data_IF_137463202736
#
_entry.id   IF_137463202736
#
_cell.length_a   1.000
_cell.length_b   1.000
_cell.length_c   1.000
_cell.angle_alpha   90.00
_cell.angle_beta   90.00
_cell.angle_gamma   90.00
#
_symmetry.space_group_name_H-M   'P 1'
#
loop_
_entity.id
_entity.type
_entity.pdbx_description
1 polymer ?
#
# COMPACT_ATOMS: atom_id res chain seq x y z
N UNK A 1 -18.59 25.62 -10.53
CA UNK A 1 -16.92 25.83 -10.39
C UNK A 1 -17.09 25.29 -9.42
N UNK A 2 -15.90 24.02 -9.18
CA UNK A 2 -15.84 23.13 -7.56
C UNK A 2 -14.46 23.88 -7.84
N UNK A 3 -14.03 23.98 -6.11
CA UNK A 3 -12.67 24.96 -6.09
C UNK A 3 -11.62 24.32 -6.50
N UNK A 4 -10.66 24.92 -7.27
CA UNK A 4 -9.56 24.72 -8.13
C UNK A 4 -8.32 24.75 -6.81
N UNK A 5 -8.93 25.02 -5.28
CA UNK A 5 -7.75 24.47 -4.68
C UNK A 5 -7.94 23.91 -3.76
N UNK A 6 -9.16 22.41 -3.68
CA UNK A 6 -9.07 21.27 -3.17
C UNK A 6 -7.98 20.09 -3.48
N UNK A 7 -7.11 20.62 -2.35
CA UNK A 7 -6.28 19.22 -2.64
C UNK A 7 -6.91 17.71 -2.93
N UNK A 8 -6.55 16.57 -3.59
CA UNK A 8 -6.98 15.12 -3.62
C UNK A 8 -6.66 14.61 -2.01
N UNK A 9 -7.19 13.63 -2.15
CA UNK A 9 -7.05 12.67 -1.15
C UNK A 9 -5.88 12.08 -0.83
N UNK A 10 -5.07 11.84 -0.32
CA UNK A 10 -3.55 10.34 -0.47
C UNK A 10 -4.94 9.75 0.31
N UNK A 11 -5.02 8.27 -0.32
CA UNK A 11 -5.69 7.17 -0.13
C UNK A 11 -4.34 5.98 0.31
N UNK A 12 -4.32 6.00 1.40
CA UNK A 12 -2.95 4.66 1.99
C UNK A 12 -3.25 3.31 2.23
N UNK A 13 -2.76 2.18 1.53
CA UNK A 13 -3.08 0.89 2.20
C UNK A 13 -2.27 0.32 3.64
N UNK A 14 -3.18 -0.07 4.31
CA UNK A 14 -2.76 -0.78 5.70
C UNK A 14 -2.47 -2.84 5.39
N UNK A 15 -1.89 -2.77 5.83
CA UNK A 15 -1.64 -4.36 5.84
C UNK A 15 -2.20 -4.72 8.07
N UNK A 16 -1.45 -3.98 8.70
CA UNK A 16 -1.32 -4.02 10.06
C UNK A 16 -1.02 -2.57 10.52
N UNK A 17 -0.90 -2.76 12.23
CA UNK A 17 -0.68 -1.72 12.70
C UNK A 17 0.44 -0.45 12.68
N UNK A 18 1.43 -1.61 12.15
CA UNK A 18 2.77 -1.72 11.99
C UNK A 18 2.79 -0.32 10.61
N UNK A 19 1.95 -0.87 9.87
CA UNK A 19 1.51 0.25 8.22
C UNK A 19 0.65 1.70 8.72
N UNK A 20 -0.14 1.11 9.44
CA UNK A 20 -0.78 2.70 10.16
C UNK A 20 0.34 3.80 10.90
N UNK A 21 0.94 3.18 11.84
CA UNK A 21 2.26 4.12 12.61
C UNK A 21 2.63 4.61 11.62
N UNK A 22 3.41 4.09 10.86
CA UNK A 22 4.30 4.49 9.29
C UNK A 22 3.64 5.27 8.76
N UNK A 23 2.23 6.25 8.45
CA UNK A 23 1.58 6.66 7.94
C UNK A 23 0.67 8.11 8.81
N UNK A 24 0.70 8.05 9.89
CA UNK A 24 -0.34 8.96 10.59
C UNK A 24 -0.10 10.45 10.31
N UNK A 25 1.45 10.49 10.05
CA UNK A 25 1.59 12.21 9.48
C UNK A 25 1.57 12.67 8.02
N UNK A 26 1.26 11.59 7.01
CA UNK A 26 1.48 11.63 5.67
C UNK A 26 0.36 11.71 4.96
N UNK A 27 -0.54 10.68 5.85
CA UNK A 27 -2.31 9.85 4.53
C UNK A 27 -3.05 11.14 4.92
N UNK A 28 -4.35 11.10 4.11
CA UNK A 28 -5.53 11.93 4.32
C UNK A 28 -6.44 10.78 4.77
N UNK A 29 -6.06 9.95 4.34
CA UNK A 29 -7.28 8.55 4.52
C UNK A 29 -6.28 7.13 4.59
N UNK A 30 -6.92 6.15 5.15
CA UNK A 30 -6.33 4.54 5.02
C UNK A 30 -7.43 3.95 4.81
N UNK A 31 -7.19 3.08 4.04
CA UNK A 31 -7.97 1.59 3.91
C UNK A 31 -7.36 0.53 3.85
N UNK A 32 -8.65 -0.34 4.59
CA UNK A 32 -7.84 -1.58 5.50
C UNK A 32 -8.82 -2.81 5.21
N UNK A 33 -8.52 -3.93 5.37
CA UNK A 33 -9.79 -5.18 5.61
C UNK A 33 -9.18 -6.01 6.62
N UNK A 34 -10.32 -6.51 7.33
CA UNK A 34 -10.38 -7.43 8.52
C UNK A 34 -10.08 -8.78 7.47
N UNK A 35 -9.89 -10.22 8.79
CA UNK A 35 -9.79 -11.38 8.13
C UNK A 35 -10.75 -11.99 7.80
N UNK A 36 -11.38 -10.99 6.93
CA UNK A 36 -12.70 -11.56 6.29
C UNK A 36 -12.97 -11.03 4.64
N UNK A 37 -13.35 -11.80 3.49
CA UNK A 37 -14.34 -10.61 2.76
C UNK A 37 -13.66 -9.59 1.93
N UNK A 38 -12.41 -9.93 1.58
CA UNK A 38 -11.41 -8.51 0.81
C UNK A 38 -10.22 -9.28 0.28
N UNK A 39 -10.11 -8.13 -0.58
CA UNK A 39 -8.96 -8.43 -1.65
C UNK A 39 -7.55 -8.51 -1.35
N UNK A 40 -7.30 -8.88 -0.22
CA UNK A 40 -5.76 -9.51 0.40
C UNK A 40 -6.11 -10.71 1.70
N UNK A 41 -6.11 -11.52 1.49
CA UNK A 41 -7.11 -12.56 2.28
C UNK A 41 -5.97 -13.29 2.88
N UNK A 42 -4.45 -13.21 2.32
CA UNK A 42 -3.13 -13.76 2.64
C UNK A 42 -2.42 -12.61 3.43
N UNK A 43 -3.09 -11.24 3.51
CA UNK A 43 -2.15 -10.41 4.24
C UNK A 43 -2.36 -10.45 6.04
N UNK A 44 -1.48 -9.97 6.34
CA UNK A 44 -1.48 -9.87 7.55
C UNK A 44 -2.65 -8.71 7.93
N UNK A 45 -3.85 -9.33 7.95
CA UNK A 45 -5.33 -8.37 8.25
C UNK A 45 -5.35 -8.21 9.83
N UNK A 46 -5.93 -6.96 9.91
CA UNK A 46 -6.85 -6.30 11.03
C UNK A 46 -7.68 -7.12 11.49
N UNK A 47 -8.25 -7.36 12.58
CA UNK A 47 -8.85 -8.38 13.79
C UNK A 47 -9.85 -7.75 13.77
N UNK A 48 -11.14 -8.48 13.56
CA UNK A 48 -12.77 -7.16 13.64
C UNK A 48 -12.76 -6.63 14.50
N UNK A 49 -12.83 -7.15 15.81
CA UNK A 49 -12.49 -6.27 17.13
C UNK A 49 -11.22 -5.01 17.29
N UNK A 50 -10.25 -5.35 16.12
CA UNK A 50 -9.47 -3.76 16.04
C UNK A 50 -9.89 -2.67 15.72
N UNK A 51 -11.24 -2.81 15.37
CA UNK A 51 -11.65 -1.67 14.63
C UNK A 51 -12.31 -0.20 15.69
N UNK A 52 -12.76 -0.62 16.47
CA UNK A 52 -12.97 0.90 17.47
C UNK A 52 -10.92 1.46 17.77
N UNK A 53 -10.36 0.54 17.96
CA UNK A 53 -8.83 0.82 18.05
C UNK A 53 -8.18 1.94 16.67
N UNK A 54 -8.53 0.75 15.67
CA UNK A 54 -8.05 1.61 14.47
C UNK A 54 -8.97 3.25 14.11
N UNK A 55 -9.98 3.24 14.05
CA UNK A 55 -10.64 4.16 13.44
C UNK A 55 -10.13 5.22 14.51
N UNK A 56 -10.28 5.27 16.09
CA UNK A 56 -9.85 6.17 17.14
C UNK A 56 -8.32 6.84 16.73
N UNK A 57 -8.01 5.59 15.96
CA UNK A 57 -6.32 6.34 15.97
C UNK A 57 -6.43 7.45 14.67
N UNK A 58 -6.90 6.97 14.03
CA UNK A 58 -6.81 7.61 12.45
C UNK A 58 -7.91 8.86 12.96
N UNK A 59 -9.03 8.87 13.71
CA UNK A 59 -9.82 10.25 13.75
C UNK A 59 -9.00 11.42 14.47
N UNK A 60 -8.17 10.72 15.49
CA UNK A 60 -7.49 11.59 16.39
C UNK A 60 -6.16 12.40 15.89
N UNK A 61 -5.73 11.67 14.57
CA UNK A 61 -4.85 12.53 13.49
C UNK A 61 -5.09 13.16 12.36
N UNK A 62 -6.53 12.92 12.56
CA UNK A 62 -7.73 13.29 10.82
C UNK A 62 -7.90 13.17 10.31
N UNK A 63 -7.63 11.32 9.62
CA UNK A 63 -7.33 10.49 8.92
C UNK A 63 -8.57 9.93 8.95
N UNK A 64 -9.12 9.74 7.83
CA UNK A 64 -10.57 9.00 7.60
C UNK A 64 -10.26 7.27 7.55
N UNK A 65 -10.92 6.41 7.68
CA UNK A 65 -10.76 4.97 8.09
C UNK A 65 -11.97 4.61 7.03
N UNK A 66 -11.40 3.74 5.94
CA UNK A 66 -12.18 2.91 5.01
C UNK A 66 -12.21 1.24 5.26
N UNK A 67 -13.00 1.11 5.97
CA UNK A 67 -13.11 -0.71 5.45
C UNK A 67 -12.93 -1.34 4.28
N UNK A 68 -12.93 -2.61 3.49
CA UNK A 68 -12.74 -3.13 2.73
C UNK A 68 -13.82 -4.49 2.89
N UNK A 69 -14.55 -4.12 2.00
CA UNK A 69 -15.77 -5.71 1.91
C UNK A 69 -16.21 -6.17 0.38
N UNK A 70 -14.59 -5.80 -0.22
CA UNK A 70 -14.59 -5.87 -1.49
C UNK A 70 -14.28 -7.11 -2.59
N UNK A 71 -15.36 -8.09 -2.45
CA UNK A 71 -15.11 -9.99 -2.91
C UNK A 71 -16.39 -9.77 -3.16
N UNK A 72 -16.79 -10.79 -3.98
CA UNK A 72 -18.06 -11.29 -4.47
C UNK A 72 -18.86 -11.76 -2.96
N UNK A 73 -19.78 -11.98 -2.78
CA UNK A 73 -20.24 -12.20 -1.60
C UNK A 73 -21.30 -13.07 -1.92
N UNK A 74 -21.77 -14.12 -1.12
CA UNK A 74 -22.62 -15.71 -1.26
C UNK A 74 -23.26 -15.45 -0.24
N UNK A 75 -24.73 -16.01 -0.46
CA UNK A 75 -25.89 -15.89 0.04
C UNK A 75 -25.79 -16.34 1.96
N UNK A 76 -25.08 -17.51 1.79
CA UNK A 76 -24.30 -17.84 3.42
C UNK A 76 -23.87 -17.24 3.78
N UNK A 77 -23.06 -16.02 2.96
CA UNK A 77 -21.67 -15.60 3.93
C UNK A 77 -22.47 -14.14 4.32
N UNK A 78 -23.97 -13.58 4.05
CA UNK A 78 -24.47 -12.27 4.62
C UNK A 78 -24.50 -12.37 5.80
N UNK A 79 -24.49 -13.44 6.79
CA UNK A 79 -24.69 -12.86 7.91
C UNK A 79 -23.34 -12.48 8.43
N UNK A 80 -22.66 -13.00 8.17
CA UNK A 80 -21.01 -12.60 9.11
C UNK A 80 -20.74 -11.01 7.81
N UNK A 81 -21.18 -10.63 7.12
CA UNK A 81 -21.64 -9.49 6.42
C UNK A 81 -21.83 -8.64 7.29
N UNK A 82 -23.00 -9.37 7.93
CA UNK A 82 -23.95 -7.92 8.53
C UNK A 82 -23.24 -8.09 9.93
N UNK A 83 -22.69 -9.23 10.63
CA UNK A 83 -21.72 -8.78 11.63
C UNK A 83 -21.07 -7.86 11.48
N UNK A 84 -19.65 -7.75 10.68
CA UNK A 84 -18.73 -7.46 9.98
C UNK A 84 -19.19 -5.36 10.21
N UNK A 85 -20.32 -5.81 9.16
CA UNK A 85 -21.22 -4.06 9.35
C UNK A 85 -21.49 -3.33 9.94
N UNK A 86 -22.35 -4.06 11.07
CA UNK A 86 -22.66 -3.72 12.65
C UNK A 86 -21.83 -3.17 13.66
N UNK A 87 -20.07 -3.92 13.39
CA UNK A 87 -18.86 -3.63 13.99
C UNK A 87 -18.80 -2.21 13.41
N UNK A 88 -18.66 -1.76 12.24
CA UNK A 88 -17.96 -1.09 11.44
C UNK A 88 -18.98 0.02 11.68
N UNK A 89 -19.95 0.30 11.64
CA UNK A 89 -21.08 1.30 12.23
C UNK A 89 -20.75 1.96 13.74
N UNK A 90 -20.43 0.23 14.78
CA UNK A 90 -20.36 0.28 16.14
C UNK A 90 -18.79 1.11 16.07
N UNK A 91 -17.81 1.10 15.79
CA UNK A 91 -16.72 1.58 15.44
C UNK A 91 -16.59 3.21 14.35
N UNK A 92 -17.42 3.43 13.80
CA UNK A 92 -17.86 4.77 13.66
C UNK A 92 -16.40 4.74 12.26
N UNK A 93 -16.76 3.82 11.74
CA UNK A 93 -16.11 4.17 10.13
C UNK A 93 -16.54 5.14 9.00
N UNK A 94 -15.45 5.54 8.37
CA UNK A 94 -16.09 6.37 7.44
C UNK A 94 -16.67 6.28 5.91
N UNK A 95 -15.75 5.43 6.18
CA UNK A 95 -17.28 4.49 4.80
C UNK A 95 -16.50 2.86 4.67
N UNK A 96 -17.15 2.05 3.55
CA UNK A 96 -16.81 0.75 3.08
C UNK A 96 -16.53 0.59 1.97
N UNK A 97 -15.39 0.08 1.33
CA UNK A 97 -15.36 0.15 -0.02
C UNK A 97 -15.51 -1.22 -0.50
N UNK A 98 -16.64 -1.54 -1.21
CA UNK A 98 -17.83 -2.54 -1.99
C UNK A 98 -18.04 -3.10 -3.38
N UNK A 99 -18.83 -3.55 -3.64
CA UNK A 99 -19.25 -3.99 -4.94
C UNK A 99 -20.12 -4.66 -5.34
N UNK A 100 -20.13 -6.16 -4.12
CA UNK A 100 -21.20 -6.88 -4.26
C UNK A 100 -22.80 -6.20 -4.41
N UNK A 101 -23.42 -6.35 -5.44
CA UNK A 101 -24.89 -5.56 -5.24
C UNK A 101 -26.11 -5.87 -4.27
N UNK A 102 -25.92 -6.97 -3.94
CA UNK A 102 -26.93 -7.30 -2.38
C UNK A 102 -26.07 -6.81 -1.00
N UNK A 103 -24.45 -7.05 -1.14
CA UNK A 103 -23.74 -6.07 -0.28
C UNK A 103 -24.40 -4.65 0.31
N UNK A 104 -24.48 -3.80 -1.07
CA UNK A 104 -24.68 -2.77 -1.16
C UNK A 104 -26.02 -2.00 -0.43
N UNK A 105 -27.45 -2.85 -1.02
CA UNK A 105 -28.04 -2.73 -0.19
C UNK A 105 -27.76 -3.45 0.99
N UNK A 106 -27.26 -4.41 2.12
CA UNK A 106 -27.36 -4.10 3.45
C UNK A 106 -26.76 -2.84 3.78
N UNK A 107 -25.76 -2.44 3.02
CA UNK A 107 -24.77 -1.30 3.73
C UNK A 107 -25.75 0.14 3.38
N UNK A 108 -26.51 -0.01 3.00
CA UNK A 108 -27.52 1.27 2.28
C UNK A 108 -28.54 0.92 3.91
N UNK A 109 -29.05 0.13 3.63
CA UNK A 109 -30.18 -0.45 4.86
C UNK A 109 -29.41 0.11 6.76
N UNK A 110 -28.14 -0.05 6.69
CA UNK A 110 -27.47 0.77 7.88
C UNK A 110 -26.96 2.09 7.60
N UNK A 111 -27.03 3.59 6.61
CA UNK A 111 -26.92 4.50 6.20
C UNK A 111 -25.62 4.44 6.66
N UNK A 112 -24.64 3.35 6.18
CA UNK A 112 -22.96 3.51 5.75
C UNK A 112 -22.97 3.86 4.82
N UNK A 113 -21.90 5.30 4.18
CA UNK A 113 -20.98 5.65 3.25
C UNK A 113 -20.18 4.20 2.87
N UNK A 114 -20.64 4.69 1.56
CA UNK A 114 -20.00 3.20 0.70
C UNK A 114 -19.61 4.25 -0.45
N UNK A 115 -18.30 3.75 -0.83
CA UNK A 115 -17.35 3.60 -2.18
C UNK A 115 -17.34 2.58 -2.91
N UNK A 116 -17.49 2.89 -4.25
CA UNK A 116 -17.46 1.26 -5.27
C UNK A 116 -15.94 1.08 -5.34
N UNK A 117 -15.92 -0.07 -5.45
CA UNK A 117 -14.29 -0.60 -5.52
C UNK A 117 -13.86 -0.74 -7.03
N UNK A 118 -12.92 -1.13 -7.33
CA UNK A 118 -12.30 -1.13 -8.69
C UNK A 118 -13.11 -2.43 -9.39
N UNK A 119 -13.36 -3.61 -8.44
CA UNK A 119 -13.83 -4.78 -8.63
C UNK A 119 -15.21 -4.65 -9.56
N UNK A 120 -15.97 -3.45 -9.79
CA UNK A 120 -16.95 -3.32 -10.44
C UNK A 120 -16.98 -2.84 -12.00
N UNK A 121 -15.36 -2.60 -12.32
CA UNK A 121 -14.70 -2.50 -13.29
C UNK A 121 -15.71 -0.89 -14.14
N UNK A 122 -15.53 0.17 -13.11
CA UNK A 122 -15.99 1.19 -13.87
C UNK A 122 -15.00 2.21 -14.73
N UNK A 123 -15.60 1.83 -16.02
CA UNK A 123 -14.94 2.29 -17.15
C UNK A 123 -15.68 3.16 -17.89
N UNK A 124 -16.61 3.16 -17.85
CA UNK A 124 -17.49 4.57 -18.82
C UNK A 124 -18.39 5.26 -17.70
N UNK A 125 -19.09 6.33 -17.74
CA UNK A 125 -19.79 7.35 -17.31
C UNK A 125 -21.28 6.83 -17.32
N UNK A 126 -21.35 6.01 -18.37
CA UNK A 126 -22.94 5.35 -17.63
C UNK A 126 -22.99 4.74 -16.49
N UNK A 127 -21.93 3.46 -16.29
CA UNK A 127 -21.55 2.54 -14.81
C UNK A 127 -21.20 3.65 -13.92
N UNK A 128 -20.44 5.26 -14.15
CA UNK A 128 -20.29 5.87 -13.31
C UNK A 128 -22.00 6.87 -12.52
N UNK A 129 -21.92 7.01 -13.56
CA UNK A 129 -23.45 7.51 -13.08
C UNK A 129 -24.53 6.21 -12.35
N UNK A 130 -24.71 5.69 -12.74
CA UNK A 130 -25.27 4.30 -12.07
C UNK A 130 -25.18 4.11 -10.78
N UNK A 131 -23.46 3.87 -10.39
CA UNK A 131 -23.69 4.05 -9.01
C UNK A 131 -24.05 5.30 -8.46
N UNK A 132 -23.65 6.51 -8.60
CA UNK A 132 -23.71 7.92 -7.97
C UNK A 132 -25.03 7.54 -7.68
N UNK A 133 -26.25 7.28 -8.38
CA UNK A 133 -27.72 7.68 -8.74
C UNK A 133 -28.07 6.61 -7.59
N UNK A 134 -27.63 5.26 -7.08
CA UNK A 134 -27.93 4.93 -5.81
C UNK A 134 -27.26 4.85 -4.48
N UNK A 135 -26.63 6.11 -4.46
CA UNK A 135 -26.42 7.34 -3.25
C UNK A 135 -24.41 6.99 -3.21
N UNK A 136 -23.72 6.10 -4.11
CA UNK A 136 -22.39 5.82 -3.62
C UNK A 136 -21.60 7.45 -3.70
N UNK A 137 -21.21 7.64 -2.82
CA UNK A 137 -19.79 8.50 -2.32
C UNK A 137 -18.72 8.54 -3.36
N UNK A 138 -18.13 7.89 -3.30
CA UNK A 138 -16.49 7.94 -4.37
C UNK A 138 -16.69 6.53 -5.76
N UNK A 139 -15.86 6.60 -6.04
CA UNK A 139 -15.93 5.52 -7.48
C UNK A 139 -14.46 5.16 -7.66
N UNK A 140 -13.93 4.00 -7.76
CA UNK A 140 -12.55 3.84 -8.03
C UNK A 140 -12.82 3.69 -9.48
N UNK A 141 -12.39 3.93 -10.36
CA UNK A 141 -12.42 3.51 -11.43
C UNK A 141 -11.20 2.58 -11.95
N UNK A 142 -12.05 2.05 -13.02
CA UNK A 142 -10.71 0.99 -13.58
C UNK A 142 -9.72 1.06 -13.97
N UNK A 143 -8.39 0.09 -13.75
CA UNK A 143 -7.03 0.68 -14.11
C UNK A 143 -6.85 1.06 -15.38
N UNK A 144 -7.63 0.19 -16.28
CA UNK A 144 -7.11 0.56 -17.94
C UNK A 144 -7.68 1.70 -18.21
N UNK A 145 -8.06 2.79 -17.87
CA UNK A 145 -8.84 3.97 -18.37
C UNK A 145 -7.28 5.01 -18.54
N UNK A 146 -7.50 5.90 -19.46
CA UNK A 146 -6.71 6.92 -19.91
C UNK A 146 -6.88 7.90 -18.69
N UNK A 147 -5.82 8.73 -18.82
CA UNK A 147 -6.33 10.24 -18.17
C UNK A 147 -7.52 11.06 -18.70
N UNK A 148 -7.67 10.88 -20.00
CA UNK A 148 -8.69 11.51 -20.86
C UNK A 148 -10.11 11.47 -20.57
N UNK A 149 -10.03 9.92 -20.73
CA UNK A 149 -10.93 8.98 -20.33
C UNK A 149 -11.77 9.52 -18.90
N UNK A 150 -10.71 9.15 -17.58
CA UNK A 150 -10.73 9.31 -16.51
C UNK A 150 -11.40 10.83 -16.31
N UNK A 151 -10.92 11.85 -17.25
CA UNK A 151 -11.63 13.47 -17.13
C UNK A 151 -12.71 13.10 -17.57
N UNK A 152 -13.11 13.02 -18.82
CA UNK A 152 -14.72 12.50 -19.65
C UNK A 152 -15.80 12.06 -18.38
N UNK A 153 -15.18 11.19 -17.53
CA UNK A 153 -16.21 9.96 -16.39
C UNK A 153 -16.52 10.89 -15.64
N UNK A 154 -15.65 11.98 -15.42
CA UNK A 154 -15.78 12.58 -14.11
C UNK A 154 -16.13 14.06 -14.66
N UNK A 155 -16.63 14.71 -15.42
CA UNK A 155 -17.40 15.87 -15.62
C UNK A 155 -19.00 15.04 -15.85
N UNK A 156 -19.43 14.13 -16.42
CA UNK A 156 -20.54 13.42 -15.97
C UNK A 156 -21.09 13.53 -14.53
N UNK A 157 -20.58 13.57 -13.29
CA UNK A 157 -20.96 13.12 -12.39
C UNK A 157 -21.35 14.81 -11.44
N UNK A 158 -22.34 14.64 -10.55
CA UNK A 158 -22.80 15.91 -9.93
C UNK A 158 -22.07 16.09 -8.37
N UNK A 159 -21.92 15.20 -7.42
CA UNK A 159 -21.80 14.34 -6.65
C UNK A 159 -20.46 13.59 -5.93
N UNK A 160 -20.38 12.38 -6.77
CA UNK A 160 -19.97 11.20 -6.37
C UNK A 160 -18.13 12.03 -6.93
N UNK A 161 -17.22 11.63 -6.25
CA UNK A 161 -15.97 11.91 -6.19
C UNK A 161 -14.93 10.79 -6.47
N UNK A 162 -14.20 10.60 -7.77
CA UNK A 162 -13.57 9.81 -8.40
C UNK A 162 -12.27 9.49 -7.77
N UNK A 163 -11.89 8.23 -7.49
CA UNK A 163 -10.75 7.62 -6.76
C UNK A 163 -9.77 7.03 -8.10
N UNK A 164 -8.39 7.09 -8.41
CA UNK A 164 -7.65 6.47 -8.91
C UNK A 164 -6.35 5.92 -8.22
N UNK A 165 -5.72 4.98 -8.99
CA UNK A 165 -4.63 3.84 -8.46
C UNK A 165 -3.80 5.03 -8.94
N UNK A 166 -2.43 5.17 -8.14
CA UNK A 166 -1.18 6.35 -8.96
C UNK A 166 -0.34 5.89 -8.59
N UNK A 167 -0.04 4.59 -7.45
CA UNK A 167 1.26 3.92 -7.47
C UNK A 167 0.60 2.19 -6.79
N UNK A 168 2.03 0.99 -7.28
CA UNK A 168 1.68 -0.10 -6.75
C UNK A 168 1.84 -1.25 -7.71
N UNK A 169 1.29 -2.13 -7.53
CA UNK A 169 1.10 -3.19 -8.35
C UNK A 169 0.50 -3.51 -9.54
N UNK A 170 0.50 -3.50 -10.55
CA UNK A 170 -0.52 -3.40 -11.72
C UNK A 170 -1.00 -5.20 -12.27
N UNK A 171 -2.09 -5.19 -12.30
CA UNK A 171 -2.79 -6.47 -12.88
C UNK A 171 -2.67 -6.26 -14.49
N UNK A 172 -2.15 -7.80 -14.75
CA UNK A 172 -2.31 -7.54 -16.27
C UNK A 172 -3.38 -8.45 -17.27
N UNK A 173 -4.81 -9.02 -16.02
CA UNK A 173 -6.16 -9.33 -16.58
C UNK A 173 -6.90 -8.18 -15.85
N UNK A 174 -7.84 -8.01 -16.88
CA UNK A 174 -9.05 -6.72 -16.59
C UNK A 174 -9.51 -6.62 -15.21
N UNK A 175 -9.45 -5.56 -14.74
CA UNK A 175 -9.83 -5.67 -13.31
C UNK A 175 -11.21 -6.02 -12.76
N UNK A 176 -10.90 -7.03 -11.83
CA UNK A 176 -12.09 -8.02 -11.30
C UNK A 176 -12.37 -8.71 -12.28
N UNK A 177 -11.46 -9.25 -13.11
CA UNK A 177 -12.27 -10.41 -14.08
C UNK A 177 -11.14 -11.08 -14.32
N UNK A 178 -10.09 -11.89 -13.19
CA UNK A 178 -9.03 -12.22 -13.33
C UNK A 178 -9.50 -13.58 -12.75
N UNK A 179 -9.43 -15.06 -13.60
CA UNK A 179 -9.26 -16.59 -12.79
C UNK A 179 -8.14 -17.15 -13.19
N UNK A 180 -6.92 -16.78 -13.75
CA UNK A 180 -5.84 -17.40 -13.70
C UNK A 180 -5.31 -18.14 -12.49
N UNK A 181 -5.59 -17.71 -10.99
CA UNK A 181 -5.40 -17.84 -9.75
C UNK A 181 -6.25 -19.45 -9.70
N UNK A 182 -7.65 -19.36 -9.92
CA UNK A 182 -8.23 -20.66 -9.54
C UNK A 182 -8.03 -22.00 -10.87
N UNK A 183 -7.89 -21.27 -11.95
CA UNK A 183 -7.35 -22.38 -13.05
C UNK A 183 -6.04 -22.84 -12.70
N UNK A 184 -5.00 -21.75 -12.52
CA UNK A 184 -3.72 -22.52 -11.72
C UNK A 184 -4.05 -23.53 -10.39
N UNK A 185 -5.00 -23.11 -9.38
CA UNK A 185 -4.74 -24.41 -8.43
C UNK A 185 -6.08 -24.84 -8.80
N UNK A 186 -6.92 -25.42 -9.79
CA UNK A 186 -7.77 -26.27 -9.71
C UNK A 186 -8.92 -25.55 -9.32
N UNK A 187 -9.25 -24.97 -8.35
CA UNK A 187 -10.11 -24.56 -7.17
C UNK A 187 -10.60 -23.03 -6.92
N UNK A 188 -11.74 -22.91 -6.96
CA UNK A 188 -12.28 -21.58 -6.90
C UNK A 188 -12.11 -21.17 -5.38
N UNK A 189 -11.27 -21.85 -4.79
CA UNK A 189 -10.54 -21.37 -3.61
C UNK A 189 -9.74 -20.71 -3.63
N UNK A 190 -9.22 -20.40 -4.67
CA UNK A 190 -7.77 -19.44 -5.15
C UNK A 190 -8.58 -18.47 -5.97
N UNK A 191 -9.33 -18.22 -6.30
CA UNK A 191 -10.21 -17.17 -6.77
C UNK A 191 -9.71 -15.88 -6.33
N UNK A 192 -9.61 -14.84 -7.43
CA UNK A 192 -8.74 -13.82 -7.34
C UNK A 192 -9.87 -12.42 -6.96
N UNK A 193 -10.78 -12.93 -7.45
CA UNK A 193 -12.45 -12.21 -7.15
C UNK A 193 -12.93 -12.74 -5.83
N UNK A 194 -12.00 -13.33 -4.94
CA UNK A 194 -11.92 -13.82 -3.87
C UNK A 194 -11.02 -13.38 -2.63
N UNK A 195 -10.32 -12.73 -3.09
CA UNK A 195 -8.90 -11.99 -2.59
C UNK A 195 -8.16 -13.46 -1.83
N UNK A 196 -8.37 -14.21 -2.78
CA UNK A 196 -7.66 -15.95 -2.91
C UNK A 196 -6.21 -15.83 -4.09
N UNK A 197 -6.04 -14.84 -4.57
CA UNK A 197 -5.15 -15.00 -5.62
C UNK A 197 -3.57 -15.20 -5.18
N UNK A 198 -3.03 -16.25 -6.12
CA UNK A 198 -1.77 -17.05 -5.31
C UNK A 198 -0.74 -15.95 -6.22
N UNK A 199 -1.15 -14.90 -6.87
CA UNK A 199 -0.26 -14.03 -8.01
C UNK A 199 0.39 -14.80 -8.99
N UNK A 200 0.46 -15.92 -9.41
CA UNK A 200 0.53 -17.02 -11.27
C UNK A 200 1.23 -16.18 -12.02
N UNK A 201 0.84 -14.90 -12.49
CA UNK A 201 0.91 -14.07 -13.47
C UNK A 201 1.86 -13.37 -12.95
N UNK A 202 3.15 -13.55 -12.41
CA UNK A 202 4.40 -13.32 -11.56
C UNK A 202 5.51 -14.20 -11.30
N UNK A 203 4.84 -15.32 -11.58
CA UNK A 203 5.74 -16.65 -11.76
C UNK A 203 6.49 -16.53 -13.18
N UNK A 204 7.33 -17.85 -12.93
CA UNK A 204 8.26 -18.17 -14.29
C UNK A 204 7.05 -18.80 -15.37
N UNK A 205 6.92 -18.62 -16.78
CA UNK A 205 6.54 -19.79 -17.16
C UNK A 205 7.13 -20.19 -18.33
N UNK A 206 7.11 -21.22 -18.60
CA UNK A 206 7.65 -21.85 -20.29
C UNK A 206 6.40 -21.78 -20.99
N UNK A 207 5.87 -21.33 -22.45
CA UNK A 207 5.35 -21.17 -23.33
C UNK A 207 6.00 -21.85 -24.80
N UNK A 208 4.79 -23.44 -24.94
CA UNK A 208 5.14 -23.95 -25.79
C UNK A 208 3.66 -23.81 -26.79
N UNK A 209 3.88 -24.05 -27.94
CA UNK A 209 2.47 -24.71 -28.93
C UNK A 209 2.09 -26.11 -29.14
N UNK A 210 0.73 -26.06 -29.81
CA UNK A 210 1.19 -27.74 -29.97
C UNK A 210 1.49 -28.81 -30.45
N UNK A 211 3.04 -28.10 -31.16
CA UNK A 211 3.86 -28.84 -31.95
C UNK A 211 5.18 -28.65 -31.19
N UNK A 212 4.85 -28.37 -29.21
CA UNK A 212 6.29 -28.16 -28.73
C UNK A 212 7.18 -27.63 -29.17
N UNK A 213 6.99 -26.31 -30.36
CA UNK A 213 7.85 -25.41 -30.54
C UNK A 213 7.49 -24.69 -28.81
N UNK A 214 8.49 -24.09 -28.15
CA UNK A 214 9.14 -23.49 -26.85
C UNK A 214 9.39 -22.11 -27.59
N UNK A 215 8.54 -21.10 -27.30
CA UNK A 215 8.82 -19.66 -27.95
C UNK A 215 9.91 -19.73 -26.57
N UNK A 216 11.16 -19.29 -27.58
CA UNK A 216 12.25 -18.70 -27.12
C UNK A 216 12.15 -17.20 -26.13
N UNK A 217 12.14 -16.94 -24.90
CA UNK A 217 11.71 -15.68 -25.01
C UNK A 217 12.61 -15.64 -23.40
N UNK A 218 13.88 -14.44 -23.57
CA UNK A 218 15.01 -14.68 -23.01
C UNK A 218 14.44 -14.27 -21.09
N UNK A 219 13.42 -14.24 -20.73
CA UNK A 219 13.11 -14.50 -19.77
C UNK A 219 11.32 -14.67 -19.29
N UNK A 220 10.87 -15.82 -18.46
CA UNK A 220 10.17 -16.47 -18.85
C UNK A 220 8.72 -15.71 -17.61
N UNK A 221 8.75 -14.25 -18.18
CA UNK A 221 7.75 -13.51 -17.77
C UNK A 221 6.75 -13.05 -18.87
N UNK A 222 5.53 -13.75 -18.90
CA UNK A 222 5.10 -13.31 -20.42
C UNK A 222 3.92 -12.15 -19.61
N UNK A 223 3.50 -12.04 -18.59
CA UNK A 223 2.12 -11.45 -17.54
C UNK A 223 2.80 -10.77 -16.76
N UNK A 224 3.75 -10.39 -15.92
CA UNK A 224 4.63 -9.56 -14.78
C UNK A 224 4.72 -8.25 -15.13
N UNK A 225 3.30 -7.52 -15.18
CA UNK A 225 3.23 -6.22 -15.28
C UNK A 225 4.82 -5.61 -14.39
N UNK A 226 4.84 -4.50 -14.65
CA UNK A 226 5.60 -3.51 -13.94
C UNK A 226 4.68 -3.04 -13.11
N UNK A 227 5.21 -1.93 -11.75
CA UNK A 227 4.37 -1.63 -10.81
C UNK A 227 3.74 -0.21 -11.71
N UNK A 228 2.53 0.21 -11.39
CA UNK A 228 2.08 2.00 -11.79
C UNK A 228 3.24 2.65 -11.19
N UNK A 229 3.30 3.79 -11.19
CA UNK A 229 3.74 4.86 -10.69
C UNK A 229 3.71 6.00 -11.23
N UNK A 230 2.92 7.35 -11.03
CA UNK A 230 2.47 8.42 -11.35
C UNK A 230 3.35 9.51 -10.59
N UNK A 231 4.31 9.50 -10.07
CA UNK A 231 4.85 10.68 -9.10
C UNK A 231 5.42 11.58 -10.23
N UNK A 232 5.59 11.33 -11.34
CA UNK A 232 5.90 12.48 -12.20
C UNK A 232 4.84 13.26 -12.65
N UNK A 233 3.99 12.90 -12.60
CA UNK A 233 2.49 13.21 -13.16
C UNK A 233 1.70 13.71 -12.39
N UNK A 234 1.92 13.76 -11.04
CA UNK A 234 1.35 14.72 -10.13
C UNK A 234 0.18 15.88 -10.86
N UNK A 235 0.94 16.82 -11.17
CA UNK A 235 -0.28 18.44 -11.56
C UNK A 235 -0.66 17.83 -12.74
N UNK A 236 -0.36 16.48 -13.71
CA UNK A 236 -1.69 16.20 -14.79
C UNK A 236 -2.97 15.26 -14.27
N UNK A 237 -2.51 14.82 -13.29
CA UNK A 237 -3.44 13.96 -12.13
C UNK A 237 -4.51 15.47 -11.27
N UNK A 238 -3.80 16.04 -11.05
CA UNK A 238 -4.36 17.14 -10.45
C UNK A 238 -5.51 18.30 -11.33
N UNK A 239 -4.97 18.41 -12.37
CA UNK A 239 -5.75 19.48 -13.40
C UNK A 239 -6.63 18.28 -14.56
N UNK A 240 -6.82 16.82 -14.12
CA UNK A 240 -7.94 15.69 -14.38
C UNK A 240 -8.89 16.01 -13.65
N UNK A 241 -8.54 16.52 -12.52
CA UNK A 241 -9.75 16.52 -11.51
C UNK A 241 -9.94 15.40 -10.47
N UNK A 242 -8.99 14.68 -10.45
CA UNK A 242 -9.71 13.75 -9.96
C UNK A 242 -9.20 13.75 -8.67
N UNK A 243 -10.00 13.38 -7.54
CA UNK A 243 -10.30 14.17 -5.87
C UNK A 243 -10.06 13.17 -5.01
N UNK A 244 -9.30 11.79 -5.37
CA UNK A 244 -8.16 10.58 -4.37
C UNK A 244 -7.50 10.16 -5.48
N UNK A 245 -6.26 10.14 -4.55
CA UNK A 245 -5.35 9.10 -4.94
C UNK A 245 -4.93 7.92 -4.19
N UNK A 246 -4.78 6.53 -4.98
CA UNK A 246 -5.17 5.30 -3.94
C UNK A 246 -3.62 5.20 -4.12
N UNK A 247 -2.72 4.25 -3.26
CA UNK A 247 -1.86 3.78 -3.09
C UNK A 247 -2.05 2.22 -2.89
N UNK A 248 -1.38 1.44 -3.74
CA UNK A 248 -1.79 0.05 -4.12
C UNK A 248 -0.54 -0.64 -3.24
N UNK A 249 -0.47 -1.29 -1.85
CA UNK A 249 0.40 -2.08 -1.20
C UNK A 249 -0.07 -2.60 0.18
N UNK A 250 -1.17 -2.91 0.23
CA UNK A 250 -1.93 -3.56 1.78
C UNK A 250 -1.27 -5.00 1.94
N UNK A 251 -0.36 -5.50 1.25
CA UNK A 251 0.38 -6.66 1.16
C UNK A 251 1.82 -6.31 0.99
N UNK A 252 2.30 -5.14 1.11
CA UNK A 252 3.56 -4.27 1.37
C UNK A 252 4.17 -4.49 3.02
N UNK A 253 5.06 -4.07 2.61
CA UNK A 253 6.15 -3.82 4.37
C UNK A 253 5.79 -2.49 4.86
N UNK A 254 5.70 -1.75 6.11
CA UNK A 254 5.54 -0.82 6.37
C UNK A 254 6.78 0.18 5.92
N UNK A 255 7.74 -0.05 5.68
CA UNK A 255 8.98 0.83 5.18
C UNK A 255 8.76 1.20 3.44
N UNK A 256 7.96 0.26 3.12
CA UNK A 256 7.25 0.83 1.27
C UNK A 256 6.05 1.68 1.76
N UNK A 257 5.11 1.32 2.33
CA UNK A 257 4.15 1.93 2.82
C UNK A 257 4.30 3.51 3.32
N UNK A 258 5.39 3.65 4.13
CA UNK A 258 5.65 5.08 4.66
C UNK A 258 6.55 6.02 3.68
N UNK A 259 7.53 5.07 2.89
CA UNK A 259 8.32 5.89 1.44
C UNK A 259 7.29 6.19 0.56
N UNK A 260 6.71 5.20 0.09
CA UNK A 260 5.68 5.45 -1.22
C UNK A 260 4.46 6.77 -0.71
N UNK A 261 3.79 6.77 0.67
CA UNK A 261 3.33 7.38 1.27
C UNK A 261 4.11 9.29 1.06
N UNK A 262 5.06 9.13 1.68
CA UNK A 262 5.39 10.72 1.81
C UNK A 262 6.29 11.12 0.41
N UNK A 263 6.35 10.21 -0.79
CA UNK A 263 6.98 11.12 -2.00
C UNK A 263 5.58 11.28 -2.16
N UNK A 264 4.71 10.48 -2.47
CA UNK A 264 3.35 11.10 -3.02
C UNK A 264 2.57 12.48 -2.08
N UNK A 265 2.83 12.44 -1.22
CA UNK A 265 2.31 13.48 -0.10
C UNK A 265 3.09 14.93 -0.57
N UNK A 266 4.84 14.47 -0.55
CA UNK A 266 5.50 15.81 -1.27
C UNK A 266 5.46 16.41 -2.25
N UNK A 267 4.72 15.30 -2.92
CA UNK A 267 4.69 15.86 -4.49
C UNK A 267 3.63 16.22 -4.58
N UNK A 268 2.25 16.16 -4.16
CA UNK A 268 1.21 17.03 -4.00
C UNK A 268 1.24 18.31 -3.22
N UNK A 269 1.88 18.19 -2.19
CA UNK A 269 2.02 19.56 -1.55
C UNK A 269 3.15 20.35 -2.77
N UNK A 270 4.17 19.57 -2.93
CA UNK A 270 5.01 20.49 -4.07
C UNK A 270 3.95 21.45 -5.08
N UNK A 271 3.22 20.28 -5.25
CA UNK A 271 2.33 21.27 -6.80
C UNK A 271 1.61 22.40 -6.33
N UNK A 272 0.68 22.04 -5.16
CA UNK A 272 0.22 23.47 -4.22
C UNK A 272 1.20 24.91 -3.54
N UNK A 273 2.05 24.44 -3.22
CA UNK A 273 3.11 25.37 -2.72
C UNK A 273 3.81 25.97 -4.04
N UNK A 274 3.81 25.76 -5.37
CA UNK A 274 4.35 25.85 -6.46
C UNK A 274 6.09 25.66 -6.85
N UNK A 275 6.45 24.19 -5.63
CA UNK A 275 7.71 24.05 -5.68
C UNK A 275 8.06 22.59 -6.61
N UNK A 276 7.08 22.31 -7.43
CA UNK A 276 6.84 21.20 -8.15
C UNK A 276 8.15 21.04 -9.21
N UNK A 277 9.17 20.56 -8.77
CA UNK A 277 10.23 20.40 -9.79
C UNK A 277 11.01 19.62 -10.38
N UNK A 278 11.40 19.25 -11.49
CA UNK A 278 12.46 18.01 -11.80
C UNK A 278 13.32 17.73 -10.88
N UNK A 279 14.17 18.16 -10.07
CA UNK A 279 14.97 18.29 -9.23
C UNK A 279 14.61 17.46 -8.14
N UNK A 280 13.11 17.66 -7.51
CA UNK A 280 12.23 16.94 -6.60
C UNK A 280 11.64 15.68 -7.52
N UNK A 281 11.16 15.76 -8.73
CA UNK A 281 10.53 14.41 -8.98
C UNK A 281 11.73 13.68 -9.17
N UNK A 282 12.91 13.53 -9.92
CA UNK A 282 14.45 12.72 -9.33
C UNK A 282 14.68 12.09 -8.19
N UNK A 283 14.31 12.66 -7.16
CA UNK A 283 14.69 12.74 -5.99
C UNK A 283 13.43 11.96 -5.24
N UNK A 284 12.33 12.05 -5.62
CA UNK A 284 11.45 10.86 -5.28
C UNK A 284 11.07 9.92 -6.08
N UNK A 285 11.64 9.69 -7.79
CA UNK A 285 11.47 8.48 -8.40
C UNK A 285 12.85 7.76 -7.58
N UNK A 286 13.76 8.11 -7.05
CA UNK A 286 15.04 7.26 -6.40
C UNK A 286 14.75 6.94 -5.27
N UNK A 287 13.79 7.48 -4.49
CA UNK A 287 13.78 6.99 -3.25
C UNK A 287 12.60 5.84 -3.26
N UNK A 288 11.77 5.99 -4.53
CA UNK A 288 10.56 4.85 -4.38
C UNK A 288 11.43 3.62 -5.36
N UNK A 289 12.96 4.31 -6.05
CA UNK A 289 13.69 2.84 -6.53
C UNK A 289 13.70 1.45 -5.05
N UNK A 290 14.33 2.78 -4.02
CA UNK A 290 14.74 1.76 -2.69
C UNK A 290 13.85 1.02 -2.23
N UNK A 291 12.54 1.48 -2.25
CA UNK A 291 11.61 0.12 -1.61
C UNK A 291 11.05 -0.97 -2.98
N UNK A 292 10.39 -2.20 -2.72
CA UNK A 292 10.18 -2.67 -3.61
C UNK A 292 9.42 -2.10 -4.78
N UNK A 293 9.80 -2.88 -5.92
CA UNK A 293 9.55 -2.11 -7.41
C UNK A 293 9.70 -3.70 -8.52
N UNK A 294 9.16 -3.71 -9.45
CA UNK A 294 9.15 -4.23 -10.24
C UNK A 294 10.30 -3.37 -11.51
N UNK A 295 10.14 -2.32 -11.42
CA UNK A 295 9.74 -1.29 -12.30
C UNK A 295 8.91 -0.59 -12.34
N UNK A 296 9.06 0.76 -13.28
CA UNK A 296 8.17 1.31 -13.18
C UNK A 296 7.46 1.95 -14.58
N UNK A 297 5.73 2.25 -14.66
CA UNK A 297 5.31 2.36 -15.87
C UNK A 297 3.61 3.21 -15.30
N UNK A 298 3.83 3.97 -16.77
CA UNK A 298 2.12 4.77 -16.06
C UNK A 298 0.92 4.31 -16.95
N UNK A 299 0.96 2.88 -16.75
CA UNK A 299 -0.12 1.81 -16.89
C UNK A 299 -0.99 2.80 -18.32
N UNK A 300 -2.15 2.79 -18.09
CA UNK A 300 -3.00 2.87 -19.54
C UNK A 300 -3.08 4.51 -19.24
N UNK A 301 -2.49 5.76 -18.42
CA UNK A 301 -3.31 7.05 -18.14
C UNK A 301 -2.47 7.26 -19.51
N UNK A 302 -1.17 7.29 -20.52
CA UNK A 302 -1.38 8.09 -21.52
C UNK A 302 -0.94 6.95 -22.84
N UNK A 303 -1.74 5.80 -23.04
CA UNK A 303 -1.77 4.98 -24.08
C UNK A 303 -2.48 3.79 -23.79
N UNK A 304 -2.41 2.43 -24.50
CA UNK A 304 -2.25 1.50 -24.00
C UNK A 304 -1.25 0.87 -23.96
N UNK A 305 -0.87 0.49 -22.62
CA UNK A 305 0.20 -0.38 -22.48
C UNK A 305 0.92 -1.50 -23.41
N UNK A 306 2.20 -1.16 -23.61
CA UNK A 306 3.06 -2.14 -24.87
C UNK A 306 3.73 -3.48 -23.78
N UNK A 307 4.31 -4.32 -24.45
CA UNK A 307 5.64 -5.03 -24.02
C UNK A 307 6.65 -5.03 -23.34
N UNK A 308 7.07 -3.52 -23.14
CA UNK A 308 7.86 -2.58 -22.95
C UNK A 308 7.42 -2.52 -21.14
N UNK A 309 6.35 -2.28 -21.19
CA UNK A 309 5.15 -2.43 -19.35
C UNK A 309 5.21 -4.11 -18.83
N UNK A 310 5.53 -4.87 -19.56
CA UNK A 310 6.07 -5.95 -18.77
C UNK A 310 7.57 -5.92 -18.01
N UNK A 311 7.67 -6.46 -17.26
CA UNK A 311 8.68 -6.98 -16.40
C UNK A 311 9.80 -8.32 -16.85
N UNK A 312 10.45 -8.25 -17.63
CA UNK A 312 10.62 -9.57 -18.26
C UNK A 312 12.17 -10.04 -17.38
N UNK A 313 13.15 -9.08 -17.48
CA UNK A 313 14.71 -9.49 -16.60
C UNK A 313 14.20 -10.33 -15.24
N UNK A 314 13.91 -9.48 -14.03
CA UNK A 314 14.07 -10.02 -12.67
C UNK A 314 12.76 -10.71 -12.60
N UNK A 315 12.70 -11.91 -11.44
CA UNK A 315 12.25 -11.92 -10.39
C UNK A 315 11.64 -11.88 -9.36
N UNK A 316 10.32 -10.29 -9.57
CA UNK A 316 9.89 -9.74 -8.61
C UNK A 316 10.71 -8.52 -8.63
N UNK A 317 11.51 -8.56 -7.40
CA UNK A 317 12.11 -7.12 -6.36
C UNK A 317 13.63 -6.80 -7.17
N UNK A 318 13.18 -5.72 -8.40
CA UNK A 318 14.44 -4.83 -8.65
C UNK A 318 15.21 -4.12 -8.05
N UNK A 319 14.90 -3.58 -6.95
CA UNK A 319 15.33 -2.84 -6.02
C UNK A 319 16.95 -3.64 -5.72
N UNK A 320 17.38 -2.35 -5.75
CA UNK A 320 19.59 -2.67 -5.22
C UNK A 320 19.05 -2.94 -3.62
N UNK A 321 18.70 -2.36 -2.90
CA UNK A 321 17.72 -2.06 -1.55
C UNK A 321 17.99 -3.73 -1.32
N UNK A 322 18.27 -4.02 0.32
CA UNK A 322 17.32 -4.79 0.91
C UNK A 322 17.58 -4.45 2.59
N UNK A 323 16.16 -4.72 3.05
CA UNK A 323 16.05 -4.88 4.28
C UNK A 323 17.15 -6.12 5.38
N UNK A 324 17.66 -5.73 6.05
CA UNK A 324 18.36 -6.08 6.69
C UNK A 324 18.21 -6.22 8.03
N UNK A 325 18.35 -7.48 8.65
CA UNK A 325 17.85 -7.65 10.50
C UNK A 325 19.47 -7.20 11.31
N UNK A 326 19.67 -6.58 12.01
CA UNK A 326 20.59 -6.11 12.31
C UNK A 326 20.58 -6.24 13.74
N UNK A 327 19.73 -6.42 14.54
CA UNK A 327 19.15 -6.78 16.13
C UNK A 327 18.46 -6.49 16.55
N UNK A 328 18.00 -6.67 17.81
CA UNK A 328 16.37 -6.38 18.51
C UNK A 328 16.94 -4.82 19.74
N UNK A 329 15.68 -4.92 20.39
CA UNK A 329 15.63 -3.60 21.68
C UNK A 329 15.66 -5.01 22.80
N UNK A 330 16.81 -4.91 23.45
CA UNK A 330 16.40 -5.68 24.93
C UNK A 330 16.02 -4.92 25.68
N UNK A 331 15.95 -3.38 26.10
CA UNK A 331 15.28 -2.38 26.83
C UNK A 331 14.99 -1.07 26.36
N UNK A 332 14.21 -0.44 26.85
CA UNK A 332 13.73 0.63 26.97
C UNK A 332 13.86 2.20 27.97
N UNK A 333 13.89 2.87 28.02
CA UNK A 333 14.65 3.93 28.98
C UNK A 333 13.64 5.13 29.14
N UNK A 334 12.40 5.53 29.23
CA UNK A 334 11.72 6.05 28.90
C UNK A 334 12.24 7.64 29.31
N UNK A 335 12.78 7.97 30.76
CA UNK A 335 13.04 8.93 30.77
C UNK A 335 14.49 9.34 30.03
N UNK A 336 15.41 8.64 29.89
CA UNK A 336 16.02 9.40 28.64
C UNK A 336 15.81 9.11 27.27
N UNK A 337 14.73 8.81 26.83
CA UNK A 337 14.40 8.03 25.59
C UNK A 337 15.13 7.27 24.61
N UNK A 338 15.86 6.59 25.48
CA UNK A 338 16.93 5.89 24.91
C UNK A 338 16.53 4.04 25.03
N UNK A 339 17.09 3.70 23.99
CA UNK A 339 17.31 2.16 23.96
C UNK A 339 18.20 1.13 23.79
N UNK A 340 18.20 0.05 24.47
CA UNK A 340 19.70 -0.91 25.24
C UNK A 340 19.22 -1.53 23.47
N UNK A 341 19.50 -1.72 22.75
CA UNK A 341 19.65 -2.38 21.14
C UNK A 341 20.82 -3.74 21.11
N UNK A 342 20.84 -4.93 21.26
CA UNK A 342 21.36 -6.08 21.05
C UNK A 342 22.21 -5.81 19.27
N UNK A 343 22.91 -5.38 18.78
CA UNK A 343 23.90 -6.09 17.88
C UNK A 343 23.75 -7.40 17.73
N UNK A 344 23.77 -8.27 16.43
CA UNK A 344 23.59 -9.27 15.73
C UNK A 344 24.04 -9.77 14.68
N UNK A 345 24.21 -8.68 13.61
CA UNK A 345 24.59 -8.38 12.56
C UNK A 345 25.40 -6.85 11.93
N UNK A 346 26.35 -6.42 11.48
CA UNK A 346 26.53 -5.53 11.01
C UNK A 346 27.29 -4.49 11.43
N UNK A 347 27.04 -3.51 11.14
CA UNK A 347 27.50 -2.09 11.88
C UNK A 347 26.57 -0.83 12.01
N UNK A 348 26.33 0.04 13.43
CA UNK A 348 25.77 1.16 13.35
C UNK A 348 26.41 2.05 13.27
N UNK A 349 26.21 2.99 12.38
CA UNK A 349 27.18 4.60 12.22
C UNK A 349 26.08 5.55 13.10
N UNK A 350 26.60 6.75 13.24
CA UNK A 350 25.75 7.54 13.13
C UNK A 350 25.45 8.14 11.74
N UNK A 351 24.22 8.77 11.73
CA UNK A 351 23.18 9.39 10.78
C UNK A 351 23.02 7.99 9.69
N UNK A 352 23.27 7.04 9.86
CA UNK A 352 22.20 5.30 9.75
C UNK A 352 20.86 6.04 10.35
N UNK A 353 20.17 5.18 8.85
CA UNK A 353 18.91 5.50 8.92
C UNK A 353 18.48 4.16 9.30
N UNK A 354 17.79 3.91 10.32
CA UNK A 354 17.62 2.49 11.09
C UNK A 354 15.93 2.32 11.16
N UNK A 355 15.50 1.36 11.24
CA UNK A 355 13.78 1.01 11.37
C UNK A 355 13.83 -0.33 12.47
N UNK A 356 13.17 0.28 13.57
CA UNK A 356 12.70 -0.13 14.75
C UNK A 356 11.06 -0.90 14.38
N UNK A 357 10.59 -2.27 14.24
CA UNK A 357 9.92 -2.56 14.07
C UNK A 357 9.30 -3.89 14.77
N UNK A 358 8.56 -3.78 15.59
CA UNK A 358 8.17 -4.76 16.52
C UNK A 358 7.27 -6.36 15.80
N UNK A 359 7.63 -7.49 16.55
CA UNK A 359 7.28 -8.80 16.27
C UNK A 359 5.89 -8.92 16.56
N UNK A 360 5.87 -8.95 18.24
CA UNK A 360 4.39 -8.75 18.36
C UNK A 360 3.68 -7.73 18.90
N UNK A 361 4.51 -6.44 18.33
CA UNK A 361 3.86 -5.06 19.18
C UNK A 361 3.56 -3.99 17.74
N UNK A 362 2.71 -2.90 17.48
CA UNK A 362 2.41 -2.07 16.88
C UNK A 362 3.45 -1.24 16.76
N UNK A 363 4.78 -1.41 17.28
CA UNK A 363 5.93 -0.72 16.85
C UNK A 363 5.97 -0.13 15.54
N UNK A 364 6.40 1.04 15.08
CA UNK A 364 7.27 1.10 13.93
C UNK A 364 7.85 2.77 14.38
N UNK A 365 8.65 2.38 14.17
CA UNK A 365 9.64 3.90 14.03
C UNK A 365 10.69 3.70 12.75
N UNK A 366 11.22 4.85 12.29
CA UNK A 366 12.25 5.15 11.07
C UNK A 366 12.44 6.22 12.08
N UNK A 367 14.35 6.19 12.03
CA UNK A 367 14.87 7.33 12.68
C UNK A 367 16.31 7.81 11.84
N UNK A 368 16.79 8.14 11.98
CA UNK A 368 18.39 8.43 11.93
C UNK A 368 19.19 7.99 13.41
N UNK A 369 20.21 7.47 13.26
CA UNK A 369 21.08 7.40 14.37
C UNK A 369 21.54 9.00 14.99
N UNK A 370 21.46 9.38 15.80
CA UNK A 370 21.53 10.00 16.19
C UNK A 370 23.17 10.34 17.70
N UNK A 371 23.25 9.03 17.73
CA UNK A 371 23.80 9.04 19.60
C UNK A 371 24.39 7.88 19.37
N UNK A 372 25.37 7.20 19.80
CA UNK A 372 25.84 5.87 20.18
C UNK A 372 26.32 5.78 21.51
N UNK A 373 26.36 4.81 22.26
CA UNK A 373 27.06 4.37 23.71
C UNK A 373 27.15 2.62 23.20
N UNK A 374 28.46 2.60 23.89
CA UNK A 374 28.74 0.93 24.35
C UNK A 374 29.54 1.37 25.77
N UNK A 375 28.92 0.27 26.89
CA UNK A 375 29.29 0.20 28.03
C UNK A 375 28.88 1.82 28.33
N UNK A 376 30.47 2.14 28.87
CA UNK A 376 30.42 3.57 29.91
C UNK A 376 31.52 4.74 28.80
N UNK A 377 31.45 4.20 27.40
CA UNK A 377 32.02 5.35 25.80
C UNK A 377 30.55 5.73 25.52
N UNK A 378 31.41 7.06 25.39
CA UNK A 378 30.03 7.80 24.41
C UNK A 378 30.75 8.36 23.46
N UNK A 379 29.56 9.15 22.72
CA UNK A 379 30.01 10.05 21.87
C UNK A 379 30.92 9.00 20.56
N UNK A 380 30.20 7.86 20.00
CA UNK A 380 30.48 7.19 19.48
C UNK A 380 30.61 7.59 17.34
N UNK A 381 30.95 7.09 16.70
CA UNK A 381 31.05 7.45 15.36
C UNK A 381 30.19 6.09 14.50
N UNK A 382 30.82 5.48 15.31
CA UNK A 382 30.01 4.17 14.71
C UNK A 382 30.50 3.16 15.60
N UNK A 383 29.67 1.74 15.48
CA UNK A 383 29.89 0.41 16.38
C UNK A 383 30.90 -0.24 15.49
N UNK A 384 31.77 -1.24 15.92
CA UNK A 384 32.21 -2.43 15.86
C UNK A 384 31.49 -3.26 15.01
N UNK A 385 32.19 -3.71 13.97
CA UNK A 385 31.43 -5.07 12.94
C UNK A 385 30.99 -6.11 13.48
N UNK A 386 29.86 -6.47 13.62
CA UNK A 386 28.99 -7.57 14.42
C UNK A 386 29.22 -8.49 12.94
N UNK A 387 29.88 -9.58 13.38
CA UNK A 387 30.13 -10.68 11.74
C UNK A 387 29.22 -11.95 12.02
N UNK A 388 28.53 -12.63 13.56
CA UNK A 388 27.50 -13.39 13.75
C UNK A 388 26.79 -13.26 15.36
N UNK A 389 26.12 -14.43 14.90
CA UNK A 389 25.28 -14.27 16.34
C UNK A 389 25.85 -14.73 17.78
N UNK A 390 26.94 -15.23 17.55
CA UNK A 390 28.44 -15.41 18.82
C UNK A 390 28.75 -14.15 18.89
N UNK A 391 29.25 -13.53 18.11
CA UNK A 391 29.96 -11.75 18.47
C UNK A 391 28.69 -10.85 19.18
N UNK A 392 28.14 -10.58 19.65
CA UNK A 392 26.53 -9.97 19.91
C UNK A 392 27.34 -8.86 20.60
N UNK A 393 26.44 -7.35 19.91
CA UNK A 393 27.69 -6.12 20.68
C UNK A 393 25.88 -5.72 21.40
N UNK A 394 26.43 -5.17 22.46
CA UNK A 394 24.85 -4.48 23.05
C UNK A 394 25.45 -2.95 23.23
N UNK A 395 24.03 -2.06 22.39
CA UNK A 395 24.98 -0.65 21.95
C UNK A 395 23.55 0.39 22.63
N UNK A 396 23.85 1.29 23.18
CA UNK A 396 22.61 2.08 23.85
C UNK A 396 22.61 3.22 22.44
N UNK A 397 21.33 3.91 22.36
CA UNK A 397 20.94 4.83 21.39
C UNK A 397 19.95 5.51 21.90
N UNK A 398 19.63 7.05 21.33
CA UNK A 398 18.14 7.69 21.76
C UNK A 398 17.29 7.13 20.21
N UNK A 399 15.91 7.09 21.13
CA UNK A 399 15.24 6.96 20.22
C UNK A 399 13.66 8.41 20.36
N UNK A 400 13.33 8.11 19.00
CA UNK A 400 12.76 9.16 19.12
C UNK A 400 10.29 9.07 19.63
N UNK A 401 10.69 7.78 19.56
CA UNK A 401 9.22 7.39 19.99
C UNK A 401 9.37 5.83 20.86
N UNK A 402 8.86 5.60 21.67
CA UNK A 402 8.73 4.60 22.57
C UNK A 402 8.76 3.13 21.89
N UNK A 403 9.81 2.43 22.03
CA UNK A 403 9.79 1.03 22.09
C UNK A 403 9.88 0.00 22.56
N UNK A 404 9.55 -1.52 22.45
CA UNK A 404 9.19 -2.73 23.02
C UNK A 404 10.75 -3.66 22.92
N UNK A 405 10.53 -4.39 24.57
CA UNK A 405 11.72 -5.38 24.27
C UNK A 405 11.45 -6.59 22.76
N UNK A 406 12.15 -7.12 22.51
CA UNK A 406 12.07 -7.80 21.47
C UNK A 406 11.60 -6.88 20.19
N UNK A 407 11.52 -5.88 20.26
CA UNK A 407 11.07 -5.23 18.60
C UNK A 407 12.42 -5.47 17.91
N UNK A 408 12.44 -5.67 16.60
CA UNK A 408 13.36 -5.60 15.67
C UNK A 408 14.00 -4.61 15.13
N UNK A 409 15.49 -4.53 14.50
CA UNK A 409 16.26 -3.29 14.30
C UNK A 409 16.25 -3.77 12.91
N UNK A 410 16.13 -3.25 11.96
CA UNK A 410 16.42 -3.28 10.60
C UNK A 410 17.44 -2.09 9.84
N UNK A 411 18.27 -2.33 8.81
CA UNK A 411 18.50 -1.42 7.85
C UNK A 411 18.53 -1.26 6.34
N UNK A 412 18.36 -0.84 5.86
CA UNK A 412 18.38 -0.56 4.37
C UNK A 412 19.88 -0.55 4.01
N UNK A 413 20.28 -1.73 3.41
CA UNK A 413 21.56 -1.57 2.61
C UNK A 413 21.62 -1.45 1.13
N UNK A 414 22.32 -0.79 0.45
CA UNK A 414 22.40 -1.25 -1.25
C UNK A 414 23.27 -2.50 -1.26
N UNK A 415 22.74 -3.28 -2.54
CA UNK A 415 23.42 -4.80 -2.87
C UNK A 415 24.82 -4.52 -3.52
#
# INVERSE_FOLDING_TARGET
MKDSNKKPELLVPLKNFKSLNAVLDNADAVYFGVESFNMRMYSDNFKLEDLPKIVKTCHATHISAYLTTNVVIYENEFNLLNKILDKAVEAEIDAVIIHDIGAINLVKEKNLSFHISTQANISNSRSAKFYEDIGAERLILARELSLEQISEIKTTLKKAEIETFVHGAQCTSISGRCYFSAEICESQGYSANRGRCIQPCRRKWTVSDEQSNEFLYDGAFFINAKDLCMIEHIPKLIEANIDAFKIEGRMRDPIYVEEVTSCYREAIDAYYDNTFTETKVKNWVNRLEKVYNRGFSTGFYFGLPKGSEIQREFDGNISNFKKIDIGKVLNYYPERKAAKILLTSGKVQLNDEIYIIGTHTDTYLKQKVDSIQIKQKKNLTETPFVTSKENRLAIGIAVDKPVKKNDKVFKLVHR
#
